data_IF_743109226480
#
_entry.id   IF_743109226480
#
_cell.length_a   1.000
_cell.length_b   1.000
_cell.length_c   1.000
_cell.angle_alpha   90.00
_cell.angle_beta   90.00
_cell.angle_gamma   90.00
#
_symmetry.space_group_name_H-M   'P 1'
#
loop_
_entity.id
_entity.type
_entity.pdbx_description
1 polymer ?
#
# COMPACT_ATOMS: atom_id res chain seq x y z
N UNK A 1 -6.08 -24.28 -4.20
CA UNK A 1 -5.12 -23.40 -5.13
C UNK A 1 -5.06 -22.64 -5.77
N UNK A 2 -4.13 -21.72 -6.26
CA UNK A 2 -4.54 -20.50 -7.04
C UNK A 2 -4.48 -20.88 -9.06
N UNK A 3 -5.32 -20.46 -9.79
CA UNK A 3 -5.38 -21.03 -10.92
C UNK A 3 -4.33 -20.93 -11.93
N UNK A 4 -3.79 -19.97 -11.42
CA UNK A 4 -2.58 -20.05 -12.13
C UNK A 4 -0.99 -19.40 -11.29
N UNK A 5 -0.32 -20.04 -10.98
CA UNK A 5 0.45 -20.03 -9.73
C UNK A 5 1.25 -19.10 -10.17
N UNK A 6 1.88 -18.61 -11.56
CA UNK A 6 2.76 -18.17 -11.95
C UNK A 6 2.78 -16.90 -12.04
N UNK A 7 1.15 -16.57 -12.25
CA UNK A 7 0.61 -15.12 -12.28
C UNK A 7 0.78 -14.48 -10.78
N UNK A 8 1.61 -13.24 -11.55
CA UNK A 8 2.02 -12.05 -10.03
C UNK A 8 0.49 -11.29 -10.15
N UNK A 9 -0.23 -11.24 -9.14
CA UNK A 9 -1.24 -10.21 -8.92
C UNK A 9 -0.56 -9.04 -8.06
N UNK A 10 -1.40 -7.94 -9.20
CA UNK A 10 -0.90 -6.43 -8.73
C UNK A 10 -2.10 -5.92 -8.08
N UNK A 11 -2.64 -5.32 -6.90
CA UNK A 11 -3.86 -4.91 -6.47
C UNK A 11 -3.41 -3.65 -5.53
N UNK A 12 -4.65 -3.02 -6.04
CA UNK A 12 -4.66 -1.55 -5.96
C UNK A 12 -6.23 -1.73 -5.34
N UNK A 13 -6.59 -1.22 -4.03
CA UNK A 13 -8.07 -1.20 -3.43
C UNK A 13 -9.13 -0.34 -4.00
N UNK A 14 -9.52 -0.51 -4.28
CA UNK A 14 -10.94 0.49 -4.83
C UNK A 14 -11.73 1.80 -3.26
N UNK A 15 -12.17 2.36 -3.80
CA UNK A 15 -12.65 3.45 -2.72
C UNK A 15 -13.88 2.40 -1.65
N UNK A 16 -14.49 1.78 -2.19
CA UNK A 16 -15.40 1.12 -1.19
C UNK A 16 -14.86 -0.32 0.35
N UNK A 17 -13.42 -0.86 -1.07
CA UNK A 17 -12.63 -1.45 -0.31
C UNK A 17 -12.00 -1.04 1.19
N UNK A 18 -11.22 0.06 0.49
CA UNK A 18 -10.57 1.32 1.12
C UNK A 18 -11.58 1.50 2.69
N UNK A 19 -13.06 1.70 2.61
CA UNK A 19 -13.91 2.76 3.75
C UNK A 19 -14.14 1.49 4.56
N UNK A 20 -14.40 0.23 3.38
CA UNK A 20 -14.30 -1.09 4.37
C UNK A 20 -13.01 -1.50 5.72
N UNK A 21 -12.03 -1.43 4.97
CA UNK A 21 -10.61 -1.60 5.95
C UNK A 21 -10.25 -2.53 5.06
N UNK A 22 -9.03 -3.10 5.73
CA UNK A 22 -8.01 -4.23 5.21
C UNK A 22 -8.52 -4.96 5.97
N UNK A 23 -9.36 -5.56 6.89
CA UNK A 23 -10.17 -7.15 7.28
C UNK A 23 -10.97 -6.89 6.01
N UNK A 24 -11.88 -5.93 5.34
CA UNK A 24 -12.79 -6.34 4.27
C UNK A 24 -12.14 -7.09 3.27
N UNK A 25 -10.56 -7.03 2.65
CA UNK A 25 -9.84 -7.98 1.67
C UNK A 25 -8.68 -8.08 1.88
N UNK A 26 -8.32 -8.58 3.25
CA UNK A 26 -7.31 -9.07 3.69
C UNK A 26 -6.91 -10.20 3.14
N UNK A 27 -8.04 -11.58 2.10
CA UNK A 27 -7.68 -12.69 2.17
C UNK A 27 -6.78 -12.16 0.30
N UNK A 28 -7.54 -11.16 -0.56
CA UNK A 28 -6.85 -11.24 -1.26
C UNK A 28 -5.13 -9.72 -1.29
N UNK A 29 -5.20 -9.32 -0.34
CA UNK A 29 -4.30 -8.26 -0.21
C UNK A 29 -2.93 -9.10 0.05
N UNK A 30 -2.99 -10.07 1.08
CA UNK A 30 -2.57 -11.16 1.64
C UNK A 30 -1.52 -11.97 0.32
N UNK A 31 -2.60 -12.73 -0.37
CA UNK A 31 -1.74 -13.32 -1.62
C UNK A 31 -1.30 -12.41 -3.32
N UNK A 32 -1.60 -11.54 -2.75
CA UNK A 32 -1.01 -10.13 -3.74
C UNK A 32 0.15 -10.19 -3.76
N UNK A 33 1.28 -10.04 -4.84
CA UNK A 33 2.56 -10.08 -5.34
C UNK A 33 2.75 -8.59 -4.57
N UNK A 34 1.99 -7.57 -5.05
CA UNK A 34 2.02 -6.58 -4.89
C UNK A 34 1.02 -6.03 -4.34
N UNK A 35 0.74 -4.55 -3.20
CA UNK A 35 -0.27 -3.97 -3.10
C UNK A 35 0.53 -2.13 -3.35
N UNK A 36 -0.52 -2.05 -4.05
CA UNK A 36 -0.08 -0.30 -4.14
C UNK A 36 -1.43 0.27 -3.76
N UNK A 37 -0.78 1.30 -2.77
CA UNK A 37 -1.78 2.37 -2.04
C UNK A 37 -0.98 3.83 -1.85
N UNK A 38 -2.15 4.87 -2.13
CA UNK A 38 -1.28 5.81 -1.95
C UNK A 38 -1.15 6.29 -0.24
N UNK A 39 -1.01 7.42 0.40
CA UNK A 39 -0.78 7.78 1.96
C UNK A 39 -2.09 7.45 2.49
N UNK A 40 -2.89 8.45 2.30
CA UNK A 40 -4.26 8.36 2.91
C UNK A 40 -5.00 7.09 2.77
N UNK A 41 -5.17 5.97 1.68
CA UNK A 41 -5.76 4.99 1.77
C UNK A 41 -4.74 3.88 2.59
N UNK A 42 -3.33 4.04 2.62
CA UNK A 42 -2.75 3.20 3.39
C UNK A 42 -3.22 3.47 4.84
N UNK A 43 -3.22 4.83 5.19
CA UNK A 43 -3.78 5.31 6.65
C UNK A 43 -5.13 4.83 7.03
N UNK A 44 -6.33 4.94 6.52
CA UNK A 44 -7.57 4.37 6.08
C UNK A 44 -7.86 3.27 6.05
N UNK A 45 -6.97 2.20 5.45
CA UNK A 45 -7.19 1.08 5.44
C UNK A 45 -6.51 0.50 6.93
N UNK A 46 -5.96 0.90 7.77
CA UNK A 46 -5.56 0.04 8.88
C UNK A 46 -5.84 0.88 10.25
N UNK A 47 -7.07 1.74 10.00
CA UNK A 47 -7.49 2.96 10.96
C UNK A 47 -8.52 2.38 12.16
N UNK A 48 -8.71 1.33 11.48
CA UNK A 48 -9.93 0.39 12.52
C UNK A 48 -9.35 -0.19 13.29
N UNK A 49 -7.81 -0.97 12.96
CA UNK A 49 -7.19 -1.97 13.65
C UNK A 49 -6.01 -1.45 14.20
N UNK A 50 -5.81 0.05 14.35
CA UNK A 50 -4.37 0.74 14.94
C UNK A 50 -5.26 1.87 15.65
N UNK A 51 -4.58 2.35 17.04
CA UNK A 51 -4.99 3.34 17.59
C UNK A 51 -4.86 4.49 17.43
N UNK A 52 -5.92 5.62 17.49
CA UNK A 52 -5.38 6.99 17.24
C UNK A 52 -4.42 7.66 17.87
N UNK A 53 -3.15 7.04 17.96
CA UNK A 53 -1.79 7.37 18.63
C UNK A 53 -0.96 6.85 17.96
N UNK A 54 -1.06 6.26 17.10
CA UNK A 54 -0.44 5.58 15.65
C UNK A 54 0.50 6.63 14.95
N UNK A 55 1.54 6.18 15.21
CA UNK A 55 3.09 7.05 13.97
C UNK A 55 2.51 6.44 12.42
N UNK A 56 1.84 7.53 11.83
CA UNK A 56 1.44 7.43 10.38
C UNK A 56 2.51 7.59 9.14
N UNK A 57 3.86 8.13 10.15
CA UNK A 57 5.16 8.04 8.72
C UNK A 57 5.20 7.03 8.01
N UNK A 58 5.39 7.57 6.73
CA UNK A 58 5.53 6.37 5.49
C UNK A 58 6.36 4.79 5.77
N UNK A 59 7.43 5.47 6.56
CA UNK A 59 8.28 3.94 7.30
C UNK A 59 7.22 3.15 8.17
N UNK A 60 6.63 3.38 8.89
CA UNK A 60 5.38 2.81 9.92
C UNK A 60 4.66 2.08 9.37
N UNK A 61 3.71 2.90 8.58
CA UNK A 61 3.18 2.44 7.25
C UNK A 61 3.38 1.45 6.52
N UNK A 62 4.24 1.35 6.28
CA UNK A 62 5.07 0.14 4.98
C UNK A 62 5.52 -0.61 6.08
N UNK A 63 5.91 -0.82 7.24
CA UNK A 63 6.25 -1.80 8.26
C UNK A 63 5.24 -2.50 8.81
N UNK A 64 3.96 -1.81 9.01
CA UNK A 64 2.49 -2.48 9.63
C UNK A 64 2.19 -3.48 8.82
N UNK A 65 2.13 -2.69 7.44
CA UNK A 65 1.74 -3.69 5.71
C UNK A 65 2.41 -5.22 6.29
N UNK A 66 3.89 -5.59 6.04
CA UNK A 66 4.39 -6.64 6.40
C UNK A 66 4.11 -7.01 7.51
N UNK A 67 4.16 -6.41 8.67
CA UNK A 67 3.47 -7.35 9.68
C UNK A 67 2.14 -7.90 9.83
N UNK A 68 1.44 -7.50 8.77
CA UNK A 68 -0.24 -7.39 8.71
C UNK A 68 0.07 -9.14 7.30
N UNK A 69 1.27 -8.90 6.59
CA UNK A 69 1.74 -10.30 5.83
C UNK A 69 1.54 -10.15 4.54
N UNK A 70 1.45 -8.61 4.02
CA UNK A 70 1.55 -8.79 3.07
C UNK A 70 3.55 -8.95 1.97
N UNK A 71 3.17 -9.21 0.93
CA UNK A 71 4.55 -9.29 0.21
C UNK A 71 5.72 -8.83 0.20
N UNK A 72 5.05 -7.72 -0.80
CA UNK A 72 5.21 -6.61 -1.24
C UNK A 72 4.63 -5.49 -1.03
N UNK A 73 4.74 -3.84 -0.79
CA UNK A 73 4.08 -2.71 -0.61
C UNK A 73 4.63 -1.77 -1.39
N UNK A 74 4.04 -0.92 -1.98
CA UNK A 74 4.43 0.65 -2.51
C UNK A 74 3.22 1.47 -2.06
N UNK A 75 3.55 2.54 -1.23
CA UNK A 75 3.07 3.70 -0.79
C UNK A 75 3.61 4.68 -1.40
N UNK A 76 2.43 5.47 -2.29
CA UNK A 76 2.73 7.19 -3.11
C UNK A 76 2.04 8.24 -2.11
N UNK A 77 2.52 9.30 -2.22
CA UNK A 77 3.13 10.38 -1.94
C UNK A 77 3.43 11.52 -2.35
N UNK A 78 2.20 11.49 -3.39
CA UNK A 78 2.02 12.59 -4.61
C UNK A 78 3.65 13.58 -4.75
N UNK A 79 3.87 14.30 -4.70
CA UNK A 79 4.98 15.08 -4.77
C UNK A 79 6.15 14.56 -4.19
N UNK A 80 6.17 13.83 -3.10
CA UNK A 80 6.95 13.04 -1.94
C UNK A 80 7.44 11.89 -2.35
N UNK A 81 6.97 11.68 -3.99
CA UNK A 81 7.38 10.37 -4.71
C UNK A 81 6.72 8.58 -4.35
N UNK A 82 7.62 7.61 -4.02
CA UNK A 82 7.13 6.51 -4.16
C UNK A 82 7.66 5.79 -3.04
N UNK A 83 7.36 5.17 -2.03
CA UNK A 83 8.52 3.93 -1.40
C UNK A 83 7.81 2.72 -1.29
N UNK A 84 9.00 1.48 -1.41
CA UNK A 84 8.90 0.59 -1.12
C UNK A 84 9.38 -0.30 -0.11
N UNK A 85 8.42 -1.38 0.36
CA UNK A 85 9.31 -2.15 1.12
C UNK A 85 8.80 -4.10 0.90
N UNK A 86 9.39 -4.73 1.55
CA UNK A 86 8.74 -6.20 1.58
C UNK A 86 9.48 -6.39 2.78
N UNK A 87 8.73 -7.95 2.67
CA UNK A 87 8.90 -9.18 3.78
C UNK A 87 10.47 -9.72 4.23
N UNK A 88 11.22 -9.24 2.92
CA UNK A 88 12.72 -9.53 3.11
C UNK A 88 13.24 -8.39 3.86
N UNK A 89 12.90 -7.11 4.12
CA UNK A 89 13.33 -5.92 4.61
C UNK A 89 13.77 -4.83 3.86
N UNK A 90 13.51 -4.73 2.42
CA UNK A 90 14.24 -4.50 1.29
C UNK A 90 13.54 -2.83 1.92
N UNK A 91 14.27 -1.84 1.75
CA UNK A 91 13.38 -0.63 1.59
C UNK A 91 13.89 0.74 0.31
N UNK A 92 13.13 0.86 -0.48
CA UNK A 92 13.25 1.98 -1.27
C UNK A 92 12.60 3.03 -1.79
N UNK A 93 13.11 3.90 -2.18
CA UNK A 93 12.44 5.32 -2.33
C UNK A 93 12.48 6.24 -4.26
N UNK A 94 11.61 6.10 -4.44
CA UNK A 94 12.20 6.98 -5.34
C UNK A 94 11.39 8.34 -5.66
N UNK A 95 12.13 9.05 -5.59
CA UNK A 95 11.96 10.78 -5.68
C UNK A 95 10.45 10.93 -6.68
N UNK A 96 9.60 11.93 -6.49
CA UNK A 96 9.39 12.25 -7.94
C UNK A 96 9.85 12.45 -9.11
N UNK A 97 9.18 12.68 -10.46
CA UNK A 97 9.85 13.89 -11.47
C UNK A 97 9.27 14.40 -11.74
N UNK A 98 10.39 15.71 -11.38
CA UNK A 98 10.21 17.35 -11.95
C UNK A 98 9.33 17.07 -12.61
N UNK A 99 8.31 17.34 -12.93
CA UNK A 99 7.30 17.91 -14.58
C UNK A 99 6.43 18.72 -13.39
N UNK A 100 5.50 19.76 -14.91
CA UNK A 100 4.78 21.12 -14.77
C UNK A 100 3.35 19.92 -14.75
N UNK A 101 3.10 19.79 -13.36
CA UNK A 101 1.64 19.02 -13.50
C UNK A 101 0.62 19.93 -13.98
N UNK A 102 -0.57 19.45 -14.85
CA UNK A 102 -1.35 20.05 -15.48
C UNK A 102 -2.88 19.26 -14.64
N UNK A 103 -2.83 17.98 -14.55
CA UNK A 103 -4.00 17.32 -13.57
C UNK A 103 -2.95 16.07 -13.01
N UNK A 104 -3.48 15.71 -11.84
CA UNK A 104 -3.37 14.89 -11.29
C UNK A 104 -4.19 13.45 -11.03
N UNK A 105 -5.07 13.49 -11.51
CA UNK A 105 -6.53 12.78 -11.56
C UNK A 105 -6.27 11.48 -12.24
N UNK A 106 -6.16 10.25 -11.10
CA UNK A 106 -5.84 9.18 -11.98
C UNK A 106 -4.66 8.41 -11.81
N UNK A 107 -3.76 9.51 -11.66
CA UNK A 107 -2.09 9.64 -10.81
C UNK A 107 -1.49 8.35 -10.42
#
# INVERSE_FOLDING_TARGET
MAKNPESKLLYNPGENEIKNGFASVEGIMKRAHTVILNKEEAHLMINKIRTDHFDYSIKKLLGTYIELGLHNIIITDGENGAYYTSEKNAYYYIPILEVKVIDSTGA
#
